data_IF_565578798793
#
_entry.id   IF_565578798793
#
_cell.length_a   1.000
_cell.length_b   1.000
_cell.length_c   1.000
_cell.angle_alpha   90.00
_cell.angle_beta   90.00
_cell.angle_gamma   90.00
#
_symmetry.space_group_name_H-M   'P 1'
#
loop_
_entity.id
_entity.type
_entity.pdbx_description
1 polymer ?
#
# COMPACT_ATOMS: atom_id res chain seq x y z
N UNK A 1 73.07 22.11 0.34
CA UNK A 1 72.14 21.79 0.91
C UNK A 1 71.04 22.73 0.60
N UNK A 2 70.06 22.55 -0.28
CA UNK A 2 69.10 23.34 -0.70
C UNK A 2 67.44 22.44 0.03
N UNK A 3 66.56 23.28 0.45
CA UNK A 3 65.80 22.77 1.32
C UNK A 3 64.14 23.14 0.17
N UNK A 4 63.32 22.67 -0.07
CA UNK A 4 62.57 22.28 -0.72
C UNK A 4 61.48 23.29 -0.23
N UNK A 5 60.37 24.18 -0.59
CA UNK A 5 59.13 24.27 -0.15
C UNK A 5 58.25 23.51 0.09
N UNK A 6 57.63 22.90 0.79
CA UNK A 6 56.50 22.30 0.85
C UNK A 6 55.28 23.53 0.61
N UNK A 7 54.68 22.73 -0.56
CA UNK A 7 53.73 23.20 -1.11
C UNK A 7 52.49 22.79 -0.32
N UNK A 8 51.70 23.50 0.72
CA UNK A 8 50.50 22.69 1.31
C UNK A 8 49.56 22.84 0.53
N UNK A 9 49.01 22.21 -0.23
CA UNK A 9 47.53 21.61 -0.87
C UNK A 9 46.77 21.74 -0.13
N UNK A 10 46.22 23.05 -0.25
CA UNK A 10 44.53 23.53 0.99
C UNK A 10 43.70 22.33 -0.08
N UNK A 11 43.49 21.40 0.41
CA UNK A 11 41.95 20.91 0.51
C UNK A 11 41.20 21.76 -0.01
N UNK A 12 40.61 21.83 -0.94
CA UNK A 12 39.12 22.68 -0.84
C UNK A 12 38.00 21.68 -0.65
N UNK A 13 37.57 21.76 0.45
CA UNK A 13 36.70 20.71 1.49
C UNK A 13 35.32 21.68 0.63
N UNK A 14 34.77 21.46 -0.44
CA UNK A 14 33.63 21.94 -0.89
C UNK A 14 32.70 21.31 -0.25
N UNK A 15 31.66 22.22 0.20
CA UNK A 15 30.43 21.49 1.08
C UNK A 15 29.13 21.21 0.48
N UNK A 16 29.58 19.62 1.23
CA UNK A 16 28.44 19.01 0.75
C UNK A 16 27.11 19.11 0.51
N UNK A 17 26.89 19.52 -0.49
CA UNK A 17 25.29 20.08 -1.13
C UNK A 17 24.69 19.59 0.07
N UNK A 18 23.67 20.16 1.09
CA UNK A 18 22.52 19.33 1.31
C UNK A 18 21.83 18.93 0.61
N UNK A 19 21.81 17.41 0.84
CA UNK A 19 21.11 16.19 -0.03
C UNK A 19 19.25 16.95 0.46
N UNK A 20 18.52 17.34 -0.65
CA UNK A 20 17.17 17.46 -0.50
C UNK A 20 16.57 16.85 0.29
N UNK A 21 15.46 17.92 1.03
CA UNK A 21 15.17 17.49 2.12
C UNK A 21 13.77 16.30 1.62
N UNK A 22 13.77 15.17 1.49
CA UNK A 22 13.25 14.50 0.88
C UNK A 22 11.82 13.87 1.85
N UNK A 23 10.01 14.07 0.77
CA UNK A 23 9.19 14.31 1.82
C UNK A 23 8.95 12.77 2.56
N UNK A 24 8.50 12.29 3.33
CA UNK A 24 7.85 11.48 3.81
C UNK A 24 7.77 9.96 3.26
N UNK A 25 6.40 10.57 1.88
CA UNK A 25 6.28 10.29 0.66
C UNK A 25 6.97 9.45 0.02
N UNK A 26 8.15 10.50 -0.25
CA UNK A 26 9.41 10.15 -1.30
C UNK A 26 9.73 8.49 -0.65
N UNK A 27 10.15 9.04 0.61
CA UNK A 27 10.98 7.87 1.28
C UNK A 27 10.15 6.18 1.57
N UNK A 28 9.22 6.59 1.72
CA UNK A 28 8.16 5.44 2.43
C UNK A 28 7.60 4.48 1.18
N UNK A 29 7.35 5.32 0.25
CA UNK A 29 6.85 5.20 -1.41
C UNK A 29 7.57 4.89 -2.72
N UNK A 30 7.88 5.86 -2.80
CA UNK A 30 8.90 5.76 -4.01
C UNK A 30 10.33 5.29 -4.17
N UNK A 31 11.18 5.57 -2.93
CA UNK A 31 12.39 4.87 -2.83
C UNK A 31 12.37 3.32 -2.87
N UNK A 32 11.78 2.84 -2.68
CA UNK A 32 11.28 1.08 -2.12
C UNK A 32 10.83 0.95 -3.49
N UNK A 33 9.52 1.24 -4.42
CA UNK A 33 9.58 1.23 -5.73
C UNK A 33 10.94 1.18 -6.37
N UNK A 34 11.37 2.38 -6.80
CA UNK A 34 12.62 2.65 -7.40
C UNK A 34 14.01 1.90 -7.52
N UNK A 35 14.15 0.98 -6.31
CA UNK A 35 14.67 0.33 -5.31
C UNK A 35 14.38 -1.16 -6.28
N UNK A 36 13.34 -1.26 -6.51
CA UNK A 36 12.83 -2.99 -6.86
C UNK A 36 12.81 -2.88 -8.82
N UNK A 37 13.05 -1.63 -9.44
CA UNK A 37 12.89 -1.16 -10.35
C UNK A 37 14.71 -1.31 -10.91
N UNK A 38 15.36 -0.79 -10.10
CA UNK A 38 16.88 -0.95 -9.62
C UNK A 38 16.99 -2.39 -9.93
N UNK A 39 16.59 -3.39 -9.56
CA UNK A 39 16.93 -4.77 -9.26
C UNK A 39 16.71 -5.51 -10.78
N UNK A 40 16.08 -5.01 -11.71
CA UNK A 40 16.08 -5.65 -13.16
C UNK A 40 14.70 -5.83 -13.05
N UNK A 41 13.48 -5.27 -11.82
CA UNK A 41 12.12 -5.68 -12.51
C UNK A 41 11.19 -4.62 -13.14
N UNK A 42 10.90 -5.63 -14.43
CA UNK A 42 9.93 -4.99 -15.31
C UNK A 42 8.93 -3.71 -14.86
N UNK A 43 8.64 -3.00 -15.52
CA UNK A 43 8.15 -1.55 -15.18
C UNK A 43 6.26 -1.98 -15.29
N UNK A 44 5.90 -2.89 -16.49
CA UNK A 44 5.03 -3.74 -16.25
C UNK A 44 4.62 -4.54 -14.71
N UNK A 45 5.32 -5.50 -14.86
CA UNK A 45 5.34 -5.89 -13.52
C UNK A 45 5.31 -5.42 -11.96
N UNK A 46 5.75 -3.91 -11.73
CA UNK A 46 5.42 -3.32 -10.98
C UNK A 46 4.11 -2.77 -10.37
N UNK A 47 3.76 -1.89 -12.35
CA UNK A 47 2.76 -1.95 -12.40
C UNK A 47 1.20 -2.56 -11.88
N UNK A 48 1.33 -3.68 -12.33
CA UNK A 48 0.54 -5.05 -12.45
C UNK A 48 0.38 -5.33 -10.81
N UNK A 49 1.87 -5.29 -10.35
CA UNK A 49 1.99 -5.66 -9.06
C UNK A 49 0.95 -4.12 -7.83
N UNK A 50 1.39 -2.81 -7.69
CA UNK A 50 0.55 -1.75 -7.28
C UNK A 50 -0.92 -2.08 -8.15
N UNK A 51 -1.34 -2.20 -8.98
CA UNK A 51 -2.87 -2.35 -9.49
C UNK A 51 -3.34 -3.78 -8.29
N UNK A 52 -2.86 -4.84 -8.57
CA UNK A 52 -3.67 -5.63 -8.04
C UNK A 52 -3.37 -5.31 -6.25
N UNK A 53 -2.12 -4.99 -5.68
CA UNK A 53 -1.97 -5.11 -4.52
C UNK A 53 -3.10 -3.86 -4.12
N UNK A 54 -3.50 -2.52 -4.52
CA UNK A 54 -4.32 -1.93 -4.40
C UNK A 54 -5.79 -2.88 -4.19
N UNK A 55 -5.72 -3.11 -5.37
CA UNK A 55 -7.77 -3.96 -4.98
C UNK A 55 -7.61 -4.95 -3.86
N UNK A 56 -6.66 -5.89 -3.31
CA UNK A 56 -6.88 -6.68 -2.35
C UNK A 56 -6.52 -6.15 -1.13
N UNK A 57 -5.60 -5.04 -1.03
CA UNK A 57 -5.80 -3.72 0.26
C UNK A 57 -7.19 -3.57 0.57
N UNK A 58 -8.13 -3.01 -0.34
CA UNK A 58 -9.59 -2.48 0.11
C UNK A 58 -10.26 -3.53 -0.36
N UNK A 59 -9.89 -4.82 0.10
CA UNK A 59 -10.87 -5.77 0.56
C UNK A 59 -11.18 -5.41 1.90
N UNK A 60 -13.18 -6.15 1.46
CA UNK A 60 -14.22 -5.34 2.47
C UNK A 60 -14.54 -6.31 4.04
N UNK A 61 -13.72 -6.75 4.36
CA UNK A 61 -13.06 -7.64 5.44
C UNK A 61 -11.73 -7.35 6.38
N UNK A 62 -11.89 -6.61 7.36
CA UNK A 62 -11.05 -5.96 8.41
C UNK A 62 -10.20 -7.58 8.82
N UNK A 63 -8.82 -7.44 8.77
CA UNK A 63 -7.93 -8.04 9.25
C UNK A 63 -7.27 -9.05 7.87
N UNK A 64 -8.34 -9.46 7.48
CA UNK A 64 -8.38 -10.37 6.17
C UNK A 64 -7.05 -10.10 4.57
N UNK A 65 -7.29 -8.51 4.64
CA UNK A 65 -6.78 -7.96 4.08
C UNK A 65 -5.27 -8.55 3.46
N UNK A 66 -4.14 -8.28 4.49
CA UNK A 66 -2.97 -8.98 4.76
C UNK A 66 -2.67 -10.15 4.37
N UNK A 67 -3.58 -10.97 5.18
CA UNK A 67 -3.18 -12.36 4.51
C UNK A 67 -3.86 -12.66 2.79
N UNK A 68 -5.15 -11.94 2.43
CA UNK A 68 -4.88 -11.78 0.89
C UNK A 68 -3.77 -11.50 0.32
N UNK A 69 -3.90 -9.98 0.80
CA UNK A 69 -2.33 -9.55 -0.19
C UNK A 69 -1.23 -10.80 -0.62
N UNK A 70 -0.66 -11.32 0.88
CA UNK A 70 0.54 -12.23 1.15
C UNK A 70 0.29 -13.51 -0.35
N UNK A 71 -1.28 -13.84 0.15
CA UNK A 71 -1.66 -15.09 -0.78
C UNK A 71 -1.59 -15.02 -2.54
N UNK A 72 -2.41 -13.95 -2.79
CA UNK A 72 -2.28 -13.07 -4.29
C UNK A 72 -1.08 -12.37 -4.80
N UNK A 73 -0.32 -12.47 -3.67
CA UNK A 73 1.20 -12.18 -4.12
C UNK A 73 2.11 -13.57 -4.33
N UNK A 74 1.74 -14.22 -3.59
CA UNK A 74 2.60 -15.40 -3.62
C UNK A 74 1.82 -16.27 -5.15
N UNK A 75 0.86 -16.14 -5.60
CA UNK A 75 0.28 -16.94 -6.55
C UNK A 75 0.75 -16.76 -7.80
N UNK A 76 0.65 -15.19 -8.09
CA UNK A 76 1.01 -14.14 -9.29
C UNK A 76 2.74 -13.87 -9.15
N UNK A 77 3.08 -14.46 -7.83
CA UNK A 77 4.70 -14.26 -8.27
C UNK A 77 4.62 -12.41 -8.53
N UNK A 78 4.27 -11.58 -7.56
CA UNK A 78 4.30 -10.40 -7.51
C UNK A 78 5.05 -9.76 -6.17
N UNK A 79 5.32 -8.65 -6.57
CA UNK A 79 6.37 -8.48 -5.69
C UNK A 79 5.99 -7.97 -4.41
N UNK A 80 6.57 -9.00 -2.79
CA UNK A 80 5.67 -8.97 -1.81
C UNK A 80 6.18 -7.59 -0.64
N UNK A 81 6.90 -7.30 -0.63
CA UNK A 81 7.14 -5.82 -0.12
C UNK A 81 6.54 -4.39 -0.56
N UNK A 82 6.17 -4.57 -1.70
CA UNK A 82 5.31 -3.75 -2.93
C UNK A 82 4.29 -3.72 -2.09
N UNK A 83 3.17 -4.52 -2.14
CA UNK A 83 2.00 -5.28 -1.98
C UNK A 83 1.67 -5.15 -0.28
N UNK A 84 2.32 -5.48 0.56
CA UNK A 84 2.14 -5.41 2.23
C UNK A 84 2.45 -3.47 2.47
N UNK A 85 3.48 -3.00 1.96
CA UNK A 85 3.50 -1.04 1.54
C UNK A 85 2.41 -0.83 1.55
N UNK A 86 1.88 -1.29 0.16
CA UNK A 86 0.42 -0.63 -0.45
C UNK A 86 -0.73 -0.83 0.53
N UNK A 87 -0.38 -1.90 1.48
CA UNK A 87 -1.79 -2.40 2.39
C UNK A 87 -1.93 -1.52 3.50
N UNK A 88 -0.49 -1.41 3.82
CA UNK A 88 -0.59 0.08 5.02
C UNK A 88 -0.66 1.49 4.22
N UNK A 89 -0.24 1.71 3.42
CA UNK A 89 -0.66 3.27 3.03
C UNK A 89 -1.73 3.38 2.49
N UNK A 90 -2.62 2.26 2.42
CA UNK A 90 -4.00 2.46 2.61
C UNK A 90 -5.24 1.89 3.69
N UNK A 91 -4.50 1.99 4.32
CA UNK A 91 -5.32 1.58 5.64
C UNK A 91 -6.41 2.51 5.66
N UNK A 92 -5.58 4.15 5.61
CA UNK A 92 -6.65 5.24 5.84
C UNK A 92 -8.11 5.17 5.29
N UNK A 93 -7.57 4.63 3.78
CA UNK A 93 -8.64 4.82 3.11
C UNK A 93 -9.52 3.61 2.99
N UNK A 94 -9.28 2.60 3.99
CA UNK A 94 -9.72 1.20 3.87
C UNK A 94 -11.41 1.47 4.22
N UNK A 95 -11.46 2.00 5.28
CA UNK A 95 -13.10 2.27 6.26
C UNK A 95 -13.99 3.22 4.72
N UNK A 96 -13.24 3.82 4.36
CA UNK A 96 -14.73 4.21 3.46
C UNK A 96 -14.51 3.11 2.28
N UNK A 97 -13.72 2.26 1.69
CA UNK A 97 -13.80 1.54 -0.04
C UNK A 97 -14.61 0.51 1.08
N UNK A 98 -14.90 -0.33 2.34
CA UNK A 98 -15.62 -1.29 2.59
C UNK A 98 -17.07 -0.58 2.42
N UNK A 99 -17.34 0.80 3.06
CA UNK A 99 -18.60 1.56 3.04
C UNK A 99 -19.15 1.59 1.59
N UNK A 100 -18.33 1.75 0.81
CA UNK A 100 -18.70 1.52 -0.68
C UNK A 100 -19.29 0.37 -1.46
N UNK A 101 -18.82 -0.35 -0.83
CA UNK A 101 -18.55 -1.84 -0.96
C UNK A 101 -19.59 -2.53 -0.50
N UNK A 102 -20.01 -1.99 0.34
CA UNK A 102 -21.40 -2.48 1.40
C UNK A 102 -22.56 -1.65 0.83
N UNK A 103 -22.75 -0.12 0.46
CA UNK A 103 -23.25 0.25 -0.12
C UNK A 103 -23.70 -0.16 -1.78
N UNK A 104 -22.76 -0.71 -2.72
CA UNK A 104 -22.86 -1.20 -3.75
C UNK A 104 -23.15 -2.45 -3.92
N UNK A 105 -22.58 -3.22 -3.03
CA UNK A 105 -23.36 -4.59 -2.60
C UNK A 105 -24.59 -4.67 -2.22
N UNK A 106 -25.69 -3.89 -1.36
CA UNK A 106 -27.24 -3.57 -1.12
C UNK A 106 -27.80 -2.75 -2.22
N UNK A 107 -26.82 -1.71 -2.95
CA UNK A 107 -27.91 -1.56 -4.71
C UNK A 107 -27.80 -2.64 -5.47
N UNK A 108 -26.54 -3.28 -5.53
CA UNK A 108 -26.63 -4.88 -6.43
C UNK A 108 -27.95 -5.73 -6.11
N UNK A 109 -27.88 -5.73 -4.76
CA UNK A 109 -29.37 -7.05 -4.50
C UNK A 109 -30.25 -6.69 -4.25
N UNK A 110 -30.65 -5.83 -4.05
CA UNK A 110 -31.77 -5.04 -3.61
C UNK A 110 -31.99 -5.04 -2.29
N UNK A 111 -31.15 -4.88 -1.28
CA UNK A 111 -31.62 -5.25 0.05
C UNK A 111 -31.46 -4.11 0.68
N UNK A 112 -32.64 -4.01 1.60
CA UNK A 112 -32.40 -2.57 2.88
C UNK A 112 -31.33 -2.35 3.60
N UNK A 113 -31.15 -1.17 3.60
CA UNK A 113 -29.52 -0.30 4.09
C UNK A 113 -29.15 -0.87 5.69
N UNK A 114 -29.27 -1.42 6.00
CA UNK A 114 -28.77 -1.69 7.48
C UNK A 114 -27.83 -0.27 7.98
N UNK A 115 -28.90 0.59 8.75
CA UNK A 115 -27.88 1.91 9.21
C UNK A 115 -27.31 1.67 10.17
N UNK A 116 -27.48 0.48 11.31
CA UNK A 116 -26.39 0.22 12.26
C UNK A 116 -24.66 -0.10 11.86
N UNK A 117 -24.66 -0.65 10.84
CA UNK A 117 -22.92 -1.54 10.36
C UNK A 117 -22.61 -0.48 10.96
N UNK A 118 -21.92 0.58 10.90
CA UNK A 118 -20.64 1.92 10.80
C UNK A 118 -20.90 1.86 12.84
N UNK A 119 -22.21 1.97 13.06
CA UNK A 119 -21.89 2.00 14.41
C UNK A 119 -21.09 0.84 15.37
N UNK A 120 -21.67 -0.02 14.83
CA UNK A 120 -21.76 -2.10 15.63
C UNK A 120 -19.90 -2.19 15.23
N UNK A 121 -19.47 -1.40 13.85
CA UNK A 121 -18.03 -1.63 13.56
C UNK A 121 -17.25 -0.47 14.59
N UNK A 122 -17.94 0.64 14.72
CA UNK A 122 -16.92 1.42 15.53
C UNK A 122 -17.15 0.48 17.10
N UNK A 123 -17.85 0.12 17.62
CA UNK A 123 -18.49 -0.58 18.60
C UNK A 123 -17.07 -1.70 18.94
N UNK A 124 -17.12 -2.39 18.10
CA UNK A 124 -15.94 -3.77 17.81
C UNK A 124 -14.52 -3.53 18.05
N UNK A 125 -14.19 -1.90 17.53
CA UNK A 125 -13.00 -1.25 18.02
C UNK A 125 -12.77 -0.72 18.97
N UNK A 126 -13.79 0.06 19.67
CA UNK A 126 -13.62 0.28 20.63
C UNK A 126 -12.61 -0.28 21.98
N UNK A 127 -11.53 -0.01 21.59
CA UNK A 127 -10.88 -0.49 23.42
C UNK A 127 -11.24 0.60 24.60
N UNK A 128 -11.94 -0.50 25.17
CA UNK A 128 -11.84 0.37 26.75
C UNK A 128 -10.91 0.24 27.96
N UNK A 129 -10.37 1.36 27.98
CA UNK A 129 -9.33 1.60 29.10
C UNK A 129 -9.43 1.22 30.55
N UNK A 130 -11.00 0.67 30.90
CA UNK A 130 -11.38 0.59 32.27
C UNK A 130 -11.35 -0.82 32.12
N UNK A 131 -11.00 -1.50 31.84
CA UNK A 131 -11.08 -3.19 31.58
C UNK A 131 -9.23 -3.87 31.78
N UNK A 132 -9.22 -4.61 31.53
CA UNK A 132 -8.00 -5.59 31.86
C UNK A 132 -7.48 -5.90 30.15
N UNK A 133 -6.54 -6.02 29.91
CA UNK A 133 -6.09 -6.13 28.49
C UNK A 133 -6.46 -7.59 28.04
N UNK A 134 -6.71 -9.05 29.05
CA UNK A 134 -7.04 -10.01 28.36
C UNK A 134 -8.69 -9.65 28.38
N UNK A 135 -9.68 -9.11 29.45
CA UNK A 135 -10.74 -8.82 29.09
C UNK A 135 -11.15 -7.71 27.82
N UNK A 136 -10.16 -7.15 27.36
CA UNK A 136 -10.59 -6.33 25.99
C UNK A 136 -10.04 -7.57 24.93
N UNK A 137 -9.22 -8.00 25.71
CA UNK A 137 -9.40 -9.85 24.15
C UNK A 137 -10.05 -10.36 23.96
N UNK A 138 -10.76 -10.96 24.77
CA UNK A 138 -11.80 -11.66 24.77
C UNK A 138 -13.10 -11.03 24.48
N UNK A 139 -13.12 -9.66 25.24
CA UNK A 139 -15.00 -8.70 24.88
C UNK A 139 -14.86 -8.68 23.12
N UNK A 140 -13.32 -8.31 22.79
CA UNK A 140 -13.55 -8.28 20.91
C UNK A 140 -13.73 -9.33 20.74
N UNK A 141 -13.03 -10.44 21.13
CA UNK A 141 -13.27 -11.83 20.18
C UNK A 141 -14.51 -12.12 20.07
N UNK A 142 -15.54 -12.15 21.03
CA UNK A 142 -17.04 -12.15 21.63
C UNK A 142 -18.04 -11.14 20.59
N UNK A 143 -17.50 -9.83 20.63
CA UNK A 143 -18.43 -9.33 19.61
C UNK A 143 -17.97 -9.49 17.95
N UNK A 144 -16.89 -10.02 17.68
CA UNK A 144 -16.91 -9.85 16.59
C UNK A 144 -17.09 -11.16 15.77
N UNK A 145 -17.33 -11.92 16.90
CA UNK A 145 -18.05 -13.77 16.40
C UNK A 145 -19.57 -12.71 16.17
N UNK A 146 -19.94 -12.24 17.10
CA UNK A 146 -21.74 -11.38 16.79
C UNK A 146 -21.45 -11.03 15.77
N UNK A 147 -20.48 -10.14 15.27
CA UNK A 147 -20.62 -9.15 14.26
C UNK A 147 -20.73 -9.71 13.53
N UNK A 148 -19.90 -11.04 12.87
CA UNK A 148 -19.88 -11.43 11.53
C UNK A 148 -21.23 -12.55 11.76
N UNK A 149 -21.69 -12.89 12.81
CA UNK A 149 -22.99 -13.77 12.56
C UNK A 149 -23.89 -13.21 12.21
N UNK A 150 -23.87 -11.23 12.42
CA UNK A 150 -24.94 -10.69 12.73
C UNK A 150 -25.22 -10.01 10.65
N UNK A 151 -23.91 -9.64 10.81
CA UNK A 151 -23.42 -9.35 9.74
C UNK A 151 -23.10 -9.98 7.88
N UNK A 152 -22.96 -11.57 8.57
CA UNK A 152 -22.32 -12.01 7.31
C UNK A 152 -23.12 -12.11 6.17
N UNK A 153 -24.22 -11.90 5.98
CA UNK A 153 -25.21 -11.52 4.62
C UNK A 153 -24.46 -10.49 3.88
N UNK A 154 -24.26 -8.99 4.79
CA UNK A 154 -24.14 -7.73 4.03
C UNK A 154 -22.80 -8.33 4.30
N UNK A 155 -21.47 -8.41 4.52
CA UNK A 155 -20.43 -9.22 4.12
C UNK A 155 -20.56 -9.65 2.76
N UNK A 156 -20.81 -10.88 2.60
CA UNK A 156 -20.83 -11.50 1.24
C UNK A 156 -21.53 -10.50 0.34
N UNK A 157 -22.19 -9.35 -0.14
CA UNK A 157 -22.73 -8.81 -0.43
C UNK A 157 -21.64 -8.10 -1.27
N UNK A 158 -21.01 -7.66 0.00
CA UNK A 158 -20.25 -6.38 -0.12
C UNK A 158 -18.71 -7.06 -0.64
N UNK A 159 -18.38 -8.44 -0.28
CA UNK A 159 -17.19 -9.10 -1.28
C UNK A 159 -17.60 -9.10 -2.33
N UNK A 160 -19.12 -9.41 -2.88
CA UNK A 160 -19.24 -9.86 -4.38
C UNK A 160 -19.23 -8.50 -4.82
N UNK A 161 -20.04 -7.09 -4.26
CA UNK A 161 -19.81 -6.10 -5.32
C UNK A 161 -18.40 -6.11 -5.38
N UNK A 162 -17.20 -5.89 -3.97
CA UNK A 162 -15.73 -5.55 -4.49
C UNK A 162 -15.43 -6.63 -5.91
N UNK A 163 -15.85 -7.85 -5.44
CA UNK A 163 -15.39 -8.83 -6.80
C UNK A 163 -15.43 -8.29 -8.71
N UNK A 164 -16.66 -7.64 -8.24
CA UNK A 164 -17.21 -7.23 -9.34
C UNK A 164 -16.61 -5.79 -9.94
N UNK A 165 -16.45 -4.89 -8.76
CA UNK A 165 -15.16 -3.45 -8.77
C UNK A 165 -14.07 -3.84 -9.42
N UNK A 166 -13.57 -4.77 -8.71
CA UNK A 166 -11.84 -5.06 -8.72
C UNK A 166 -11.63 -5.41 -10.52
N UNK A 167 -11.82 -5.84 -11.09
CA UNK A 167 -11.30 -5.60 -12.44
C UNK A 167 -11.33 -4.48 -13.51
N UNK A 168 -12.37 -3.62 -12.68
CA UNK A 168 -12.75 -2.33 -13.62
C UNK A 168 -11.50 -1.63 -12.61
N UNK A 169 -11.27 -1.84 -11.64
CA UNK A 169 -10.00 -1.00 -10.40
C UNK A 169 -8.93 -1.21 -10.93
N UNK A 170 -8.39 -2.40 -11.30
CA UNK A 170 -7.33 -2.75 -11.75
C UNK A 170 -7.11 -2.47 -13.21
N UNK A 171 -7.90 -2.49 -13.88
CA UNK A 171 -7.60 -1.87 -15.57
C UNK A 171 -7.29 -0.05 -15.04
N UNK A 172 -8.32 0.57 -14.26
CA UNK A 172 -8.04 1.47 -14.37
C UNK A 172 -7.12 2.19 -13.59
N UNK A 173 -6.19 1.32 -12.55
CA UNK A 173 -5.24 1.93 -12.04
C UNK A 173 -4.15 0.98 -12.90
N UNK A 174 -4.16 0.76 -13.90
CA UNK A 174 -2.74 -0.06 -14.39
C UNK A 174 -2.53 0.89 -16.12
N UNK A 175 -3.77 0.87 -16.59
CA UNK A 175 -3.26 1.95 -17.56
C UNK A 175 -2.66 3.41 -17.76
N UNK A 176 -3.25 4.42 -16.59
CA UNK A 176 -2.26 5.41 -15.98
C UNK A 176 -1.05 5.06 -15.29
N UNK A 177 -0.65 4.48 -14.87
CA UNK A 177 0.80 3.94 -13.87
C UNK A 177 1.70 3.13 -15.02
N UNK A 178 1.28 2.67 -15.75
CA UNK A 178 2.06 1.90 -17.03
C UNK A 178 2.88 2.84 -17.18
N UNK A 179 2.35 4.30 -18.30
CA UNK A 179 3.33 5.18 -19.22
C UNK A 179 3.95 5.10 -17.62
N UNK A 180 3.53 5.79 -16.93
CA UNK A 180 4.38 6.96 -15.34
C UNK A 180 5.60 5.98 -14.98
N UNK A 181 5.28 4.65 -14.98
CA UNK A 181 6.76 3.56 -14.53
C UNK A 181 7.36 3.20 -15.37
N UNK A 182 7.26 3.85 -17.14
CA UNK A 182 8.11 3.57 -17.72
C UNK A 182 8.78 4.79 -18.12
N UNK A 183 8.25 5.66 -17.97
CA UNK A 183 9.13 7.12 -17.93
C UNK A 183 9.90 7.30 -16.22
N UNK A 184 9.34 6.44 -15.34
CA UNK A 184 10.85 6.49 -14.18
C UNK A 184 11.76 5.76 -14.39
N UNK A 185 11.55 4.49 -15.13
CA UNK A 185 12.29 3.49 -15.71
C UNK A 185 13.98 3.97 -16.74
N UNK A 186 12.86 4.69 -17.53
CA UNK A 186 13.91 4.99 -18.62
C UNK A 186 14.87 6.52 -17.50
N UNK A 187 14.25 7.46 -16.99
CA UNK A 187 15.17 8.42 -16.18
C UNK A 187 16.07 7.80 -15.58
N UNK A 188 15.82 6.88 -14.63
CA UNK A 188 16.39 5.88 -13.63
C UNK A 188 17.89 5.02 -14.18
N UNK A 189 17.51 4.54 -16.08
CA UNK A 189 18.81 4.17 -16.98
C UNK A 189 19.65 5.32 -17.22
N UNK A 190 18.75 6.74 -17.51
CA UNK A 190 19.47 7.78 -18.42
C UNK A 190 20.49 8.32 -17.25
N UNK A 191 20.27 8.45 -15.77
CA UNK A 191 21.02 8.75 -14.71
C UNK A 191 22.37 7.66 -14.56
N UNK A 192 22.27 6.47 -13.97
CA UNK A 192 22.95 5.66 -14.33
C UNK A 192 23.83 5.42 -15.69
N UNK A 193 23.51 5.74 -16.77
CA UNK A 193 24.67 5.11 -17.84
C UNK A 193 25.40 6.69 -17.94
N UNK A 194 25.08 8.05 -17.37
CA UNK A 194 25.61 9.06 -17.08
C UNK A 194 26.81 9.10 -16.12
N UNK A 195 26.42 8.28 -15.01
CA UNK A 195 27.52 8.22 -13.23
C UNK A 195 28.36 7.21 -13.87
N UNK A 196 27.79 6.12 -14.89
CA UNK A 196 28.93 5.65 -15.24
C UNK A 196 30.11 5.87 -16.48
N UNK A 197 29.78 6.89 -16.98
CA UNK A 197 30.71 7.76 -17.97
C UNK A 197 31.34 8.88 -17.68
N UNK A 198 31.58 8.78 -16.39
CA UNK A 198 32.06 9.83 -15.45
C UNK A 198 32.70 10.99 -16.33
N UNK A 199 33.17 12.29 -15.08
CA UNK A 199 33.53 13.40 -16.14
C UNK A 199 34.92 13.23 -16.93
#
# INVERSE_FOLDING_TARGET
MSILPQSQTKAVILPLAAAPRRNLWQRRIIDPVVAQLTQGITPEKITLTIAIGSACALFPIFGATTLLCFVVALVLRLNQPIIQLLNQALWPVHVPAILLCVRFGEFLFGVSHQPHFIQEMYRLLAWKHSIGFWDNVTAFGSNLTEFFHRFAPTALHAIAAWAVLTPLFIVLCYYPLLPLMRIINRIHHEQKAKQAAGP
#
